data_IF_202117164192
#
_entry.id   IF_202117164192
#
_cell.length_a   1.000
_cell.length_b   1.000
_cell.length_c   1.000
_cell.angle_alpha   90.00
_cell.angle_beta   90.00
_cell.angle_gamma   90.00
#
_symmetry.space_group_name_H-M   'P 1'
#
loop_
_entity.id
_entity.type
_entity.pdbx_description
1 polymer ?
#
# COMPACT_ATOMS: atom_id res chain seq x y z
N UNK A 1 11.70 8.56 36.61
CA UNK A 1 12.48 8.19 35.28
C UNK A 1 11.72 8.30 34.11
N UNK A 2 11.40 9.20 33.22
CA UNK A 2 10.61 9.83 32.57
C UNK A 2 11.85 9.27 31.03
N UNK A 3 11.44 8.33 30.44
CA UNK A 3 12.07 7.81 29.20
C UNK A 3 11.48 8.66 28.39
N UNK A 4 12.68 9.24 27.53
CA UNK A 4 12.45 10.39 26.48
C UNK A 4 11.29 9.68 25.05
N UNK A 5 10.43 9.91 25.25
CA UNK A 5 9.19 8.78 24.51
C UNK A 5 9.02 9.61 23.56
N UNK A 6 9.75 10.87 22.64
CA UNK A 6 9.39 11.46 21.40
C UNK A 6 10.16 10.61 20.49
N UNK A 7 11.20 10.68 20.84
CA UNK A 7 11.95 9.53 19.63
C UNK A 7 11.50 8.56 19.36
N UNK A 8 11.33 6.97 20.25
CA UNK A 8 10.59 6.02 20.02
C UNK A 8 9.17 6.32 18.79
N UNK A 9 8.63 7.32 19.48
CA UNK A 9 7.15 7.23 18.89
C UNK A 9 7.09 7.70 17.64
N UNK A 10 7.99 8.73 17.04
CA UNK A 10 8.53 9.40 15.79
C UNK A 10 9.01 7.90 14.75
N UNK A 11 9.85 7.11 15.42
CA UNK A 11 10.41 6.50 14.49
C UNK A 11 9.17 5.49 14.54
N UNK A 12 8.46 4.74 15.50
CA UNK A 12 7.07 3.53 14.98
C UNK A 12 6.60 4.75 14.25
N UNK A 13 6.27 5.51 13.77
CA UNK A 13 5.22 6.27 12.96
C UNK A 13 5.37 6.00 11.98
N UNK A 14 7.16 6.33 11.21
CA UNK A 14 8.21 6.07 10.38
C UNK A 14 7.87 5.01 9.37
N UNK A 15 7.85 4.08 10.60
CA UNK A 15 7.82 2.55 9.99
C UNK A 15 6.71 1.97 10.05
N UNK A 16 5.87 2.62 10.80
CA UNK A 16 4.35 2.05 10.41
C UNK A 16 3.32 2.67 9.18
N UNK A 17 4.70 4.08 8.97
CA UNK A 17 4.21 4.47 7.43
C UNK A 17 4.42 3.86 6.49
N UNK A 18 5.83 3.14 6.60
CA UNK A 18 6.66 2.76 5.94
C UNK A 18 6.22 1.10 4.95
N UNK A 19 5.63 0.19 6.40
CA UNK A 19 5.19 -0.98 6.13
C UNK A 19 3.88 -1.13 4.99
N UNK A 20 3.23 0.28 5.81
CA UNK A 20 1.49 0.16 5.18
C UNK A 20 1.86 0.49 3.58
N UNK A 21 2.87 1.60 3.35
CA UNK A 21 3.11 2.27 1.80
C UNK A 21 3.73 0.63 1.16
N UNK A 22 4.60 0.16 2.40
CA UNK A 22 4.94 -1.64 1.16
C UNK A 22 4.17 -2.67 1.38
N UNK A 23 3.14 -2.28 1.97
CA UNK A 23 1.59 -3.54 1.78
C UNK A 23 1.03 -3.00 0.79
N UNK A 24 0.45 -1.41 0.48
CA UNK A 24 -0.42 -1.22 -0.48
C UNK A 24 0.47 -1.16 -1.66
N UNK A 25 1.69 -1.36 -1.76
CA UNK A 25 2.54 -1.27 -3.05
C UNK A 25 2.68 -2.64 -3.38
N UNK A 26 2.51 -4.12 -2.26
CA UNK A 26 2.52 -5.11 -2.57
C UNK A 26 0.76 -5.77 -3.10
N UNK A 27 0.34 -5.26 -2.71
CA UNK A 27 -1.65 -5.15 -2.78
C UNK A 27 -1.76 -4.93 -4.39
N UNK A 28 -0.54 -4.78 -5.22
CA UNK A 28 -0.98 -4.37 -6.70
C UNK A 28 -1.87 -4.86 -6.99
N UNK A 29 -1.78 -6.63 -7.36
CA UNK A 29 -3.40 -7.03 -7.99
C UNK A 29 -4.67 -6.93 -7.51
N UNK A 30 -4.79 -6.82 -6.11
CA UNK A 30 -5.89 -6.05 -5.52
C UNK A 30 -6.39 -4.80 -5.85
N UNK A 31 -5.13 -3.91 -5.91
CA UNK A 31 -5.35 -2.19 -6.22
C UNK A 31 -5.63 -2.59 -7.83
N UNK A 32 -4.98 -2.59 -8.58
CA UNK A 32 -5.50 -2.92 -10.40
C UNK A 32 -7.03 -3.52 -10.55
N UNK A 33 -7.49 -4.56 -9.35
CA UNK A 33 -8.56 -5.25 -9.72
C UNK A 33 -9.58 -3.82 -9.34
N UNK A 34 -9.64 -3.66 -8.10
CA UNK A 34 -10.19 -2.06 -7.30
C UNK A 34 -10.71 -0.81 -8.70
N UNK A 35 -9.97 -1.05 -9.59
CA UNK A 35 -9.66 0.09 -10.36
C UNK A 35 -10.60 -0.44 -12.12
N UNK A 36 -10.77 -1.77 -11.72
CA UNK A 36 -11.75 -2.38 -12.48
C UNK A 36 -13.09 -2.40 -13.00
N UNK A 37 -13.90 -2.43 -13.77
CA UNK A 37 -15.46 -2.80 -13.72
C UNK A 37 -15.54 -3.94 -12.78
N UNK A 38 -16.68 -4.36 -12.61
CA UNK A 38 -17.41 -5.67 -12.07
C UNK A 38 -17.38 -6.80 -13.31
N UNK A 39 -17.20 -6.38 -14.36
CA UNK A 39 -17.03 -7.63 -15.45
C UNK A 39 -15.85 -6.98 -16.26
N UNK A 40 -14.53 -7.34 -16.56
CA UNK A 40 -13.63 -7.16 -17.10
C UNK A 40 -13.24 -7.64 -18.15
N UNK A 41 -12.48 -7.75 -18.87
CA UNK A 41 -11.88 -8.63 -20.01
C UNK A 41 -10.32 -8.47 -19.24
N UNK A 42 -9.78 -9.51 -19.48
CA UNK A 42 -8.48 -10.30 -19.76
C UNK A 42 -7.63 -9.11 -19.84
N UNK A 43 -8.05 -8.46 -21.09
CA UNK A 43 -7.20 -7.61 -21.66
C UNK A 43 -7.29 -6.32 -21.14
N UNK A 44 -7.84 -5.64 -20.49
CA UNK A 44 -8.70 -4.86 -19.54
C UNK A 44 -7.72 -4.40 -18.21
N UNK A 45 -7.27 -5.95 -18.01
CA UNK A 45 -6.57 -5.78 -16.68
C UNK A 45 -4.84 -6.13 -16.98
N UNK A 46 -4.57 -6.18 -18.31
CA UNK A 46 -3.16 -6.27 -18.92
C UNK A 46 -2.88 -4.80 -19.03
N UNK A 47 -3.89 -4.15 -20.17
CA UNK A 47 -3.74 -2.97 -19.56
C UNK A 47 -3.08 -1.75 -18.80
N UNK A 48 -3.90 -2.14 -17.42
CA UNK A 48 -4.35 -1.45 -16.12
C UNK A 48 -2.86 -1.72 -15.25
N UNK A 49 -2.45 -3.13 -15.71
CA UNK A 49 -1.57 -3.47 -14.73
C UNK A 49 0.26 -2.69 -15.20
N UNK A 50 -0.47 -2.06 -16.62
CA UNK A 50 1.38 -1.30 -17.31
C UNK A 50 1.42 0.06 -17.50
N UNK A 51 -0.01 0.24 -17.29
CA UNK A 51 -0.05 1.65 -16.92
C UNK A 51 0.61 2.20 -15.37
#
# INVERSE_FOLDING_TARGET
MAVSGLVPARFLCMIAHLVLTIVILLSRDSNVKACLPLNYSPNEYDSKDTE
#
